data_IF_595285381986
#
_entry.id   IF_595285381986
#
_cell.length_a   1.000
_cell.length_b   1.000
_cell.length_c   1.000
_cell.angle_alpha   90.00
_cell.angle_beta   90.00
_cell.angle_gamma   90.00
#
_symmetry.space_group_name_H-M   'P 1'
#
loop_
_entity.id
_entity.type
_entity.pdbx_description
1 polymer ?
#
# COMPACT_ATOMS: atom_id res chain seq x y z
N UNK A 1 12.16 -9.17 -11.45
CA UNK A 1 13.33 -8.22 -12.13
C UNK A 1 13.75 -7.51 -11.70
N UNK A 2 13.35 -6.56 -11.11
CA UNK A 2 13.69 -4.88 -10.63
C UNK A 2 14.35 -5.41 -9.30
N UNK A 3 14.03 -6.06 -8.65
CA UNK A 3 14.77 -6.13 -7.18
C UNK A 3 15.77 -7.34 -7.33
N UNK A 4 15.39 -8.18 -8.18
CA UNK A 4 16.62 -9.60 -8.38
C UNK A 4 17.75 -9.31 -8.98
N UNK A 5 17.61 -7.92 -9.81
CA UNK A 5 18.56 -7.97 -11.04
C UNK A 5 18.05 -8.86 -12.28
N UNK A 6 19.28 -8.96 -13.13
CA UNK A 6 19.65 -9.31 -14.67
C UNK A 6 20.58 -10.28 -14.41
N UNK A 7 21.74 -10.19 -13.79
CA UNK A 7 22.27 -11.03 -13.34
C UNK A 7 22.31 -12.44 -14.28
N UNK A 8 22.89 -13.37 -14.59
CA UNK A 8 22.42 -14.84 -14.78
C UNK A 8 22.92 -16.04 -13.41
N UNK A 9 23.99 -15.54 -12.86
CA UNK A 9 24.41 -16.09 -11.73
C UNK A 9 24.17 -15.76 -10.18
N UNK A 10 23.89 -14.59 -10.22
CA UNK A 10 23.89 -13.57 -8.68
C UNK A 10 22.18 -13.42 -8.56
N UNK A 11 22.04 -13.25 -7.24
CA UNK A 11 20.25 -12.12 -7.35
C UNK A 11 20.83 -10.70 -6.25
N UNK A 12 20.94 -9.32 -7.30
CA UNK A 12 20.73 -8.37 -6.23
C UNK A 12 19.92 -8.18 -4.93
N UNK A 13 18.92 -8.96 -4.88
CA UNK A 13 17.90 -9.34 -3.70
C UNK A 13 17.29 -10.46 -4.07
N UNK A 14 17.18 -11.04 -2.91
CA UNK A 14 16.10 -12.43 -3.07
C UNK A 14 14.64 -11.90 -3.01
N UNK A 15 13.40 -11.61 -3.99
CA UNK A 15 12.06 -11.06 -3.77
C UNK A 15 11.41 -12.04 -3.03
N UNK A 16 10.27 -11.37 -2.22
CA UNK A 16 9.16 -12.36 -1.62
C UNK A 16 8.14 -12.49 -1.81
N UNK A 17 7.43 -12.56 -2.80
CA UNK A 17 5.71 -12.56 -2.89
C UNK A 17 5.30 -12.75 -1.83
N UNK A 18 4.10 -12.08 -1.48
CA UNK A 18 3.47 -11.94 -0.51
C UNK A 18 2.22 -11.08 0.65
N UNK A 19 0.98 -11.69 1.01
CA UNK A 19 1.19 -13.06 1.79
C UNK A 19 -0.12 -14.01 0.86
N UNK A 20 0.79 -15.58 1.23
CA UNK A 20 0.01 -15.86 -0.07
C UNK A 20 -0.75 -17.26 1.07
N UNK A 21 -2.07 -17.36 0.73
CA UNK A 21 -2.96 -16.45 -0.17
C UNK A 21 -4.23 -16.17 0.45
N UNK A 22 -5.38 -15.78 -0.53
CA UNK A 22 -6.24 -15.15 0.40
C UNK A 22 -6.19 -13.90 1.84
N UNK A 23 -5.38 -13.27 1.64
CA UNK A 23 -4.99 -12.60 3.11
C UNK A 23 -5.46 -11.40 3.41
N UNK A 24 -6.19 -10.95 4.80
CA UNK A 24 -5.87 -11.63 5.73
C UNK A 24 -7.02 -11.68 6.57
N UNK A 25 -8.40 -11.22 6.55
CA UNK A 25 -9.46 -11.12 7.35
C UNK A 25 -8.96 -9.68 7.92
N UNK A 26 -10.42 -8.95 8.47
CA UNK A 26 -9.94 -7.67 9.55
C UNK A 26 -8.87 -8.02 10.60
N UNK A 27 -8.14 -7.33 11.01
CA UNK A 27 -7.05 -7.27 11.64
C UNK A 27 -7.17 -7.76 12.99
N UNK A 28 -8.28 -6.99 13.48
CA UNK A 28 -8.41 -8.10 15.06
C UNK A 28 -8.76 -9.60 15.39
N UNK A 29 -8.90 -9.97 13.82
CA UNK A 29 -8.95 -11.47 13.81
C UNK A 29 -8.01 -12.18 12.67
N UNK A 30 -7.05 -11.60 12.66
CA UNK A 30 -6.07 -12.25 11.19
C UNK A 30 -5.47 -13.16 12.22
N UNK A 31 -5.33 -13.69 12.97
CA UNK A 31 -5.09 -14.95 13.46
C UNK A 31 -5.56 -16.46 13.96
N UNK A 32 -6.84 -15.56 13.42
CA UNK A 32 -7.78 -16.74 13.74
C UNK A 32 -9.04 -17.34 12.57
N UNK A 33 -8.62 -16.31 11.54
CA UNK A 33 -9.83 -16.12 10.39
C UNK A 33 -9.24 -17.27 9.26
N UNK A 34 -10.33 -17.99 8.73
CA UNK A 34 -10.62 -18.79 8.10
C UNK A 34 -11.62 -17.69 6.90
N UNK A 35 -10.58 -18.08 5.75
CA UNK A 35 -10.72 -17.14 4.28
C UNK A 35 -11.37 -18.66 3.53
N UNK A 36 -12.55 -18.35 3.37
CA UNK A 36 -13.89 -19.40 2.76
C UNK A 36 -13.94 -18.56 1.19
N UNK A 37 -13.20 -19.10 0.34
CA UNK A 37 -13.34 -18.58 -1.34
C UNK A 37 -13.76 -19.82 -2.34
N UNK A 38 -14.59 -19.89 -3.02
CA UNK A 38 -14.99 -20.99 -4.42
C UNK A 38 -13.09 -20.84 -5.10
N UNK A 39 -13.15 -22.14 -5.82
CA UNK A 39 -12.27 -22.55 -6.59
C UNK A 39 -11.60 -21.33 -7.87
N UNK A 40 -13.08 -20.90 -8.07
CA UNK A 40 -13.06 -19.74 -9.36
C UNK A 40 -12.63 -18.75 -8.38
N UNK A 41 -13.36 -18.13 -7.67
CA UNK A 41 -12.49 -16.73 -6.96
C UNK A 41 -11.25 -16.85 -6.68
N UNK A 42 -10.93 -18.22 -6.11
CA UNK A 42 -8.87 -18.23 -5.70
C UNK A 42 -8.56 -18.20 -7.07
N UNK A 43 -8.58 -18.73 -8.14
CA UNK A 43 -8.14 -18.92 -9.75
C UNK A 43 -8.02 -17.99 -9.99
N UNK A 44 -9.08 -16.95 -10.14
CA UNK A 44 -9.58 -15.42 -11.17
C UNK A 44 -9.27 -14.32 -10.46
N UNK A 45 -8.90 -14.27 -8.78
CA UNK A 45 -8.54 -13.11 -8.40
C UNK A 45 -7.54 -13.69 -7.57
N UNK A 46 -7.69 -14.21 -6.60
CA UNK A 46 -6.49 -14.37 -5.67
C UNK A 46 -4.90 -14.72 -5.69
N UNK A 47 -4.99 -15.44 -6.65
CA UNK A 47 -3.89 -16.37 -7.65
C UNK A 47 -2.98 -15.70 -8.31
N UNK A 48 -3.49 -14.74 -9.39
CA UNK A 48 -2.85 -14.42 -10.67
C UNK A 48 -1.50 -13.67 -10.31
N UNK A 49 -1.86 -12.63 -9.50
CA UNK A 49 -0.67 -11.98 -9.08
C UNK A 49 0.44 -12.50 -8.54
N UNK A 50 0.55 -14.01 -7.97
CA UNK A 50 1.49 -14.67 -7.09
C UNK A 50 1.90 -15.48 -8.27
N UNK A 51 1.39 -15.98 -9.34
CA UNK A 51 1.38 -17.19 -10.36
C UNK A 51 2.21 -15.88 -11.32
N UNK A 52 1.92 -14.94 -11.60
CA UNK A 52 2.92 -13.98 -12.04
C UNK A 52 4.36 -13.77 -11.66
N UNK A 53 4.19 -13.65 -10.52
CA UNK A 53 5.01 -13.32 -9.63
C UNK A 53 6.42 -14.75 -9.40
N UNK A 54 5.99 -15.58 -9.45
CA UNK A 54 6.30 -17.11 -9.85
C UNK A 54 7.17 -17.32 -10.89
N UNK A 55 6.07 -17.37 -11.93
CA UNK A 55 6.27 -17.65 -13.45
C UNK A 55 7.01 -16.82 -14.04
N UNK A 56 6.51 -15.33 -14.21
CA UNK A 56 7.52 -14.33 -15.28
C UNK A 56 8.30 -13.22 -14.04
N UNK A 57 7.91 -13.36 -12.93
CA UNK A 57 9.11 -12.60 -12.12
C UNK A 57 10.01 -13.20 -11.52
N UNK A 58 10.00 -14.56 -11.43
CA UNK A 58 11.10 -15.57 -11.08
C UNK A 58 10.98 -14.94 -9.84
N UNK A 59 10.24 -14.98 -8.75
CA UNK A 59 10.75 -14.79 -7.23
C UNK A 59 11.09 -16.05 -6.57
N UNK A 60 12.38 -15.69 -5.82
CA UNK A 60 13.04 -16.46 -5.05
C UNK A 60 12.76 -17.11 -3.54
N UNK A 61 11.31 -16.09 -3.32
CA UNK A 61 10.59 -16.49 -1.92
C UNK A 61 9.44 -16.26 -1.68
N UNK A 62 8.53 -17.45 -1.37
CA UNK A 62 6.86 -16.91 -1.24
C UNK A 62 6.59 -17.17 0.49
N UNK A 63 5.72 -16.14 0.97
CA UNK A 63 5.53 -15.98 2.14
C UNK A 63 4.13 -16.51 2.33
N UNK A 64 3.98 -17.46 3.25
CA UNK A 64 2.35 -17.84 3.40
C UNK A 64 1.72 -16.74 4.08
N UNK A 65 0.83 -16.79 4.40
CA UNK A 65 -0.07 -15.83 5.08
C UNK A 65 -0.10 -16.42 6.68
N UNK A 66 -0.85 -15.54 7.60
CA UNK A 66 -1.72 -15.83 8.72
C UNK A 66 -2.50 -16.54 8.86
N UNK A 67 -3.97 -16.25 7.74
CA UNK A 67 -4.98 -16.79 7.70
C UNK A 67 -5.02 -17.95 7.61
N UNK A 68 -6.03 -18.83 7.79
CA UNK A 68 -6.30 -20.09 6.60
C UNK A 68 -7.08 -20.00 5.55
N UNK A 69 -7.25 -20.86 4.59
CA UNK A 69 -7.31 -20.45 3.83
C UNK A 69 -8.06 -21.72 3.04
N UNK A 70 -9.70 -22.06 3.30
CA UNK A 70 -10.45 -22.99 2.86
C UNK A 70 -10.46 -23.68 4.33
N UNK A 71 -9.97 -23.64 5.56
CA UNK A 71 -9.56 -24.49 6.74
C UNK A 71 -8.37 -24.51 6.79
N UNK A 72 -7.46 -24.64 6.19
CA UNK A 72 -6.11 -24.98 6.42
C UNK A 72 -5.32 -24.02 6.68
N UNK A 73 -4.68 -23.53 7.82
CA UNK A 73 -3.52 -22.70 7.44
C UNK A 73 -2.58 -22.37 6.37
N UNK A 74 -2.17 -21.04 5.34
CA UNK A 74 -1.45 -21.06 4.82
C UNK A 74 -0.17 -21.25 4.39
N UNK A 75 0.43 -21.46 6.12
CA UNK A 75 1.82 -21.94 5.80
C UNK A 75 2.16 -23.21 5.94
N UNK A 76 0.59 -24.12 6.33
CA UNK A 76 0.99 -25.67 6.56
C UNK A 76 0.13 -26.17 5.44
N UNK A 77 -0.51 -25.54 3.95
CA UNK A 77 -1.70 -25.60 3.39
C UNK A 77 -0.88 -26.49 2.17
N UNK A 78 -1.17 -27.51 2.15
CA UNK A 78 -0.21 -28.73 1.23
C UNK A 78 -1.14 -28.48 -0.29
N UNK A 79 -2.08 -28.00 -0.40
CA UNK A 79 -3.04 -27.91 -1.77
C UNK A 79 -1.81 -26.37 -2.45
N UNK A 80 -2.45 -25.29 -1.40
CA UNK A 80 -1.72 -23.76 -2.20
C UNK A 80 -0.27 -23.78 -2.07
N UNK A 81 0.47 -25.03 -1.16
CA UNK A 81 2.08 -24.76 -1.13
C UNK A 81 2.99 -26.21 -1.84
N UNK A 82 2.26 -27.31 -1.61
CA UNK A 82 2.89 -28.29 -3.13
C UNK A 82 1.50 -28.48 -4.41
N UNK A 83 0.66 -28.50 -4.27
CA UNK A 83 -0.16 -28.65 -5.78
C UNK A 83 -0.06 -27.52 -6.28
N UNK A 84 -0.32 -26.30 -6.10
CA UNK A 84 -0.71 -24.94 -6.81
C UNK A 84 0.50 -24.01 -6.84
N UNK A 85 1.64 -24.45 -5.73
CA UNK A 85 2.66 -23.54 -6.04
C UNK A 85 4.11 -24.36 -6.60
N UNK A 86 4.17 -25.57 -6.03
CA UNK A 86 5.16 -26.13 -6.43
C UNK A 86 5.15 -27.00 -7.66
N UNK A 87 4.43 -27.93 -7.62
CA UNK A 87 3.42 -28.67 -9.01
C UNK A 87 3.34 -27.79 -10.00
N UNK A 88 1.74 -27.06 -9.57
CA UNK A 88 1.83 -26.24 -11.43
C UNK A 88 2.40 -25.65 -11.64
N UNK A 89 2.59 -24.34 -11.09
CA UNK A 89 3.55 -23.22 -10.78
C UNK A 89 4.94 -23.66 -11.50
N UNK A 90 5.73 -24.64 -10.63
CA UNK A 90 6.96 -24.85 -10.81
C UNK A 90 8.18 -24.13 -9.97
N UNK A 91 7.78 -23.15 -9.09
CA UNK A 91 8.16 -22.83 -7.97
C UNK A 91 9.81 -23.66 -7.38
N UNK A 92 10.95 -22.94 -7.41
CA UNK A 92 11.95 -23.55 -6.89
C UNK A 92 12.73 -23.27 -5.89
N UNK A 93 11.93 -22.15 -5.40
CA UNK A 93 12.74 -21.17 -4.22
C UNK A 93 11.96 -21.49 -3.02
N UNK A 94 12.27 -20.97 -2.04
CA UNK A 94 12.06 -21.50 -0.61
C UNK A 94 10.60 -20.72 0.02
N UNK A 95 9.84 -21.25 1.00
CA UNK A 95 8.76 -20.94 1.58
C UNK A 95 9.17 -20.64 3.17
N UNK A 96 8.84 -19.06 3.15
CA UNK A 96 8.87 -18.54 4.64
C UNK A 96 7.20 -18.36 5.14
N UNK A 97 7.51 -18.84 6.25
CA UNK A 97 5.66 -18.13 7.29
C UNK A 97 6.08 -16.76 7.17
N UNK A 98 4.86 -16.15 7.57
CA UNK A 98 4.51 -15.05 8.20
C UNK A 98 5.25 -15.02 9.78
N UNK A 99 5.83 -14.31 9.96
CA UNK A 99 6.10 -13.71 11.87
C UNK A 99 5.31 -13.87 13.00
N UNK A 100 5.36 -15.72 13.11
CA UNK A 100 4.62 -16.53 14.32
C UNK A 100 3.82 -17.02 13.92
N UNK A 101 3.25 -16.90 12.70
CA UNK A 101 1.98 -17.77 11.81
C UNK A 101 1.83 -19.25 11.95
N UNK A 102 2.81 -19.92 12.23
CA UNK A 102 3.34 -21.31 12.55
C UNK A 102 2.51 -21.55 13.45
N UNK A 103 3.23 -20.13 14.75
CA UNK A 103 1.96 -20.70 16.14
C UNK A 103 0.71 -20.44 16.65
N UNK A 104 -0.11 -19.99 15.01
CA UNK A 104 -1.42 -19.75 15.04
C UNK A 104 -2.17 -20.94 15.19
N UNK A 105 -1.46 -22.16 14.12
CA UNK A 105 -2.08 -23.46 14.04
C UNK A 105 -2.35 -24.10 15.87
N UNK A 106 -1.81 -23.97 16.41
CA UNK A 106 -1.98 -24.32 17.88
C UNK A 106 -2.95 -23.55 18.85
N UNK A 107 -2.60 -22.09 18.36
CA UNK A 107 -3.06 -20.99 19.76
C UNK A 107 -4.11 -20.50 19.22
N UNK A 108 -4.43 -20.11 17.44
CA UNK A 108 -5.58 -19.08 17.11
C UNK A 108 -6.38 -19.99 16.46
N UNK A 109 -6.02 -21.40 15.31
CA UNK A 109 -6.05 -21.96 14.27
C UNK A 109 -7.49 -23.01 14.92
N UNK A 110 -6.23 -23.62 15.69
CA UNK A 110 -6.93 -24.74 16.85
C UNK A 110 -6.85 -26.23 15.75
N UNK A 111 -6.12 -26.07 14.80
CA UNK A 111 -5.95 -27.00 13.74
C UNK A 111 -4.87 -28.67 14.25
N UNK A 112 -4.12 -27.77 15.00
CA UNK A 112 -3.01 -28.76 15.73
C UNK A 112 -3.36 -28.51 17.29
N UNK A 113 -2.67 -29.30 18.58
CA UNK A 113 -3.02 -28.95 19.56
C UNK A 113 -2.02 -28.73 20.61
N UNK A 114 -0.55 -29.10 20.11
CA UNK A 114 0.99 -28.57 20.18
C UNK A 114 2.07 -28.34 19.03
N UNK A 115 2.99 -27.33 19.53
CA UNK A 115 3.82 -26.98 18.91
C UNK A 115 4.77 -27.83 17.72
N UNK A 116 4.64 -29.14 18.90
CA UNK A 116 5.60 -29.69 17.37
C UNK A 116 4.34 -30.34 16.31
N UNK A 117 3.26 -30.81 16.76
CA UNK A 117 2.29 -30.70 15.35
C UNK A 117 1.97 -30.09 14.40
N UNK A 118 2.16 -28.31 14.76
CA UNK A 118 2.48 -27.41 14.19
C UNK A 118 3.48 -27.24 13.54
N UNK A 119 4.93 -27.22 13.84
CA UNK A 119 6.15 -27.68 13.32
C UNK A 119 5.88 -28.78 11.89
N UNK A 120 5.41 -30.02 12.62
CA UNK A 120 5.14 -30.86 12.15
C UNK A 120 4.12 -30.88 10.38
N UNK A 121 3.05 -30.18 10.69
CA UNK A 121 2.45 -29.61 9.75
C UNK A 121 2.46 -28.82 8.96
N UNK A 122 4.00 -27.53 8.93
CA UNK A 122 4.41 -26.76 8.37
C UNK A 122 5.31 -27.35 7.48
N UNK A 123 6.59 -27.94 8.17
CA UNK A 123 7.45 -28.72 7.47
C UNK A 123 7.14 -29.65 6.53
N UNK A 124 5.80 -30.90 6.76
CA UNK A 124 5.66 -31.74 5.87
C UNK A 124 4.95 -30.93 4.29
N UNK A 125 4.03 -29.93 4.77
CA UNK A 125 3.29 -29.40 3.82
C UNK A 125 4.07 -28.00 2.50
N UNK A 126 5.38 -27.73 2.95
CA UNK A 126 6.15 -26.98 2.10
C UNK A 126 6.89 -25.69 2.56
N UNK A 127 6.58 -25.88 4.03
CA UNK A 127 6.94 -24.51 4.77
C UNK A 127 8.84 -24.78 4.86
N UNK A 128 9.54 -23.98 4.35
CA UNK A 128 10.32 -24.25 4.47
C UNK A 128 11.72 -23.05 5.68
N UNK A 129 10.98 -22.41 5.85
CA UNK A 129 11.04 -21.36 7.20
C UNK A 129 10.71 -20.81 7.99
N UNK A 130 10.84 -20.32 9.30
CA UNK A 130 9.84 -20.01 10.06
C UNK A 130 10.38 -18.48 10.57
N UNK A 131 9.36 -17.14 10.45
CA UNK A 131 9.67 -16.48 11.30
C UNK A 131 8.85 -16.18 12.72
N UNK A 132 10.24 -16.57 13.00
CA UNK A 132 9.52 -17.08 15.01
C UNK A 132 10.84 -17.95 15.69
N UNK A 133 10.26 -18.81 16.72
CA UNK A 133 10.85 -19.78 16.89
C UNK A 133 10.72 -21.13 16.74
N UNK A 134 9.46 -21.21 16.72
CA UNK A 134 8.69 -23.00 16.50
C UNK A 134 9.73 -23.74 16.19
N UNK A 135 10.44 -23.62 15.29
CA UNK A 135 11.17 -24.62 14.62
C UNK A 135 12.38 -25.22 15.16
N UNK A 136 12.29 -24.97 16.65
CA UNK A 136 13.22 -25.25 17.64
C UNK A 136 12.36 -26.69 18.07
N UNK A 137 11.31 -27.21 17.22
CA UNK A 137 10.31 -28.04 17.86
C UNK A 137 10.68 -29.28 16.67
N UNK A 138 11.18 -28.77 15.85
CA UNK A 138 11.42 -29.70 14.64
C UNK A 138 12.81 -31.19 15.50
N UNK A 139 13.64 -30.61 16.21
CA UNK A 139 14.48 -31.98 16.54
C UNK A 139 13.56 -33.01 17.14
N UNK A 140 12.68 -32.73 18.17
CA UNK A 140 11.23 -33.09 19.10
C UNK A 140 10.32 -33.98 17.46
N UNK A 141 10.06 -33.23 16.74
CA UNK A 141 9.30 -33.63 15.34
C UNK A 141 9.78 -34.66 14.89
N UNK A 142 11.04 -34.60 14.58
CA UNK A 142 12.05 -35.87 13.77
C UNK A 142 12.24 -36.96 14.66
N UNK A 143 13.02 -36.86 16.15
CA UNK A 143 12.79 -37.63 17.29
C UNK A 143 11.28 -38.92 17.11
N UNK A 144 10.18 -38.10 17.32
CA UNK A 144 8.77 -38.78 17.30
C UNK A 144 8.39 -39.14 16.15
N UNK A 145 9.28 -39.06 14.74
CA UNK A 145 8.96 -39.56 13.18
C UNK A 145 7.90 -39.14 12.59
N UNK A 146 7.81 -37.78 13.53
CA UNK A 146 6.31 -36.74 12.78
C UNK A 146 7.20 -35.94 11.44
N UNK A 147 8.33 -35.50 11.04
CA UNK A 147 9.13 -34.92 10.49
C UNK A 147 10.14 -35.96 9.88
N UNK A 148 10.21 -36.39 8.47
CA UNK A 148 11.29 -37.24 7.52
C UNK A 148 12.46 -35.87 7.34
N UNK A 149 13.86 -36.91 8.18
CA UNK A 149 14.91 -35.36 8.08
C UNK A 149 15.16 -35.21 6.56
N UNK A 150 14.98 -36.22 5.72
CA UNK A 150 14.82 -35.68 4.47
C UNK A 150 14.36 -34.76 3.89
N UNK A 151 13.39 -34.42 4.33
CA UNK A 151 12.50 -32.89 4.38
C UNK A 151 13.10 -31.92 4.84
N UNK A 152 13.64 -32.30 5.89
CA UNK A 152 14.54 -31.07 6.53
C UNK A 152 15.37 -31.10 6.01
N UNK A 153 16.20 -32.05 5.13
CA UNK A 153 17.14 -31.48 4.44
C UNK A 153 16.72 -30.84 2.79
N UNK A 154 15.49 -30.81 2.67
CA UNK A 154 15.41 -30.19 1.09
C UNK A 154 14.85 -29.08 1.34
N UNK A 155 14.41 -28.76 2.77
CA UNK A 155 14.21 -27.13 2.91
C UNK A 155 15.46 -26.16 3.66
N UNK A 156 16.57 -27.30 3.94
CA UNK A 156 17.82 -26.57 4.17
C UNK A 156 18.28 -26.10 3.10
N UNK A 157 18.04 -27.13 1.93
CA UNK A 157 18.99 -26.75 0.58
C UNK A 157 18.06 -25.81 -0.31
N UNK A 158 16.76 -25.76 0.22
CA UNK A 158 16.14 -23.99 -0.31
C UNK A 158 16.53 -23.16 -0.29
N UNK A 159 16.94 -22.81 1.41
CA UNK A 159 17.36 -21.79 1.99
C UNK A 159 18.71 -21.54 1.43
N UNK A 160 19.67 -22.72 1.65
CA UNK A 160 21.11 -22.59 1.07
C UNK A 160 21.37 -21.63 -0.40
N UNK A 161 20.23 -22.80 -1.09
CA UNK A 161 20.50 -22.25 -2.52
C UNK A 161 20.11 -20.39 -3.40
N UNK A 162 18.95 -19.88 -2.33
CA UNK A 162 18.83 -18.86 -2.08
C UNK A 162 20.24 -17.84 -1.86
N UNK A 163 20.70 -18.44 -0.55
CA UNK A 163 21.95 -17.54 0.18
C UNK A 163 23.39 -17.72 -1.04
N UNK A 164 23.33 -19.07 -2.22
CA UNK A 164 24.57 -19.09 -3.20
C UNK A 164 23.99 -18.24 -4.11
N UNK A 165 23.04 -18.41 -4.62
CA UNK A 165 22.47 -17.20 -5.69
C UNK A 165 22.47 -15.52 -5.32
N UNK A 166 22.59 -15.21 -3.83
CA UNK A 166 22.98 -13.85 -3.11
C UNK A 166 24.38 -13.78 -3.49
N UNK A 167 25.63 -14.78 -3.31
CA UNK A 167 26.58 -14.46 -3.41
C UNK A 167 27.36 -14.88 -1.98
N UNK A 168 26.29 -14.74 -1.08
CA UNK A 168 26.77 -14.79 0.43
C UNK A 168 28.12 -15.53 0.97
N UNK A 169 28.03 -16.64 -0.16
CA UNK A 169 29.06 -17.63 0.41
C UNK A 169 30.65 -17.43 -0.52
N UNK A 170 30.86 -16.40 -1.49
CA UNK A 170 31.30 -16.44 -2.75
C UNK A 170 32.18 -14.81 -1.64
N UNK A 171 33.74 -15.02 -2.33
CA UNK A 171 34.27 -13.35 -2.29
C UNK A 171 33.80 -12.03 -3.31
N UNK A 172 33.80 -11.51 -2.07
CA UNK A 172 33.03 -10.36 -2.64
C UNK A 172 33.66 -9.72 -4.17
N UNK A 173 34.55 -9.83 -4.44
CA UNK A 173 34.94 -9.31 -6.04
C UNK A 173 34.03 -10.32 -6.72
N UNK A 174 33.70 -11.51 -6.82
CA UNK A 174 32.65 -12.02 -8.00
C UNK A 174 31.56 -12.30 -7.79
N UNK A 175 30.59 -11.17 -7.37
CA UNK A 175 29.48 -10.64 -6.84
C UNK A 175 29.35 -9.46 -7.51
N UNK A 176 28.83 -8.77 -8.39
CA UNK A 176 28.60 -7.88 -9.04
C UNK A 176 28.06 -6.91 -8.24
N UNK A 177 26.64 -7.21 -7.11
CA UNK A 177 26.14 -6.35 -6.93
C UNK A 177 27.24 -6.10 -5.58
N UNK A 178 27.83 -6.66 -5.25
CA UNK A 178 28.88 -6.61 -3.94
C UNK A 178 29.55 -5.16 -4.32
N UNK A 179 29.64 -4.56 -5.56
CA UNK A 179 30.61 -3.55 -6.41
C UNK A 179 29.73 -1.94 -5.85
N UNK A 180 28.17 -2.24 -5.94
CA UNK A 180 27.57 -0.76 -5.67
C UNK A 180 28.01 -0.20 -4.64
N UNK A 181 28.15 0.90 -4.63
CA UNK A 181 29.07 1.72 -3.25
C UNK A 181 27.32 2.50 -2.88
N UNK A 182 27.92 2.32 -1.32
CA UNK A 182 26.67 2.93 -0.42
C UNK A 182 26.10 4.21 -1.30
N UNK A 183 27.19 4.92 -1.19
CA UNK A 183 26.91 6.46 -2.26
C UNK A 183 25.68 6.15 -3.24
N UNK A 184 24.89 5.07 -3.71
CA UNK A 184 23.64 5.22 -4.11
C UNK A 184 22.49 5.18 -3.54
N UNK A 185 22.83 4.69 -2.19
CA UNK A 185 21.66 5.24 -1.23
C UNK A 185 21.14 6.50 -1.17
N UNK A 186 19.64 7.17 -1.54
CA UNK A 186 19.60 8.60 -1.45
C UNK A 186 20.62 9.60 -2.31
N UNK A 187 20.78 9.22 -3.31
CA UNK A 187 21.26 9.99 -4.19
C UNK A 187 20.84 11.11 -5.08
N UNK A 188 21.64 11.81 -5.77
CA UNK A 188 20.28 13.07 -6.28
C UNK A 188 19.83 12.00 -8.02
N UNK A 189 20.45 10.79 -8.41
CA UNK A 189 19.92 10.36 -9.13
C UNK A 189 18.92 9.60 -8.89
N UNK A 190 18.41 8.58 -7.56
CA UNK A 190 17.66 7.79 -6.51
C UNK A 190 16.37 9.03 -6.43
N UNK A 191 16.50 10.43 -6.06
CA UNK A 191 15.93 11.40 -5.93
C UNK A 191 15.01 11.99 -7.27
N UNK A 192 15.40 11.85 -8.27
CA UNK A 192 14.91 11.85 -9.43
C UNK A 192 13.92 10.90 -10.24
N UNK A 193 14.46 9.39 -9.53
CA UNK A 193 13.91 8.34 -9.98
C UNK A 193 12.92 8.35 -9.16
N UNK A 194 12.82 8.58 -7.76
CA UNK A 194 11.45 9.14 -6.98
C UNK A 194 10.38 9.76 -7.32
N UNK A 195 11.25 10.97 -7.84
CA UNK A 195 10.12 12.36 -8.73
C UNK A 195 9.51 11.52 -9.42
N UNK A 196 10.08 11.03 -10.88
CA UNK A 196 9.78 10.28 -11.89
C UNK A 196 8.62 9.36 -11.40
N UNK A 197 8.34 8.55 -10.80
CA UNK A 197 7.85 7.70 -10.21
C UNK A 197 6.62 8.40 -9.73
N UNK A 198 6.71 9.00 -8.79
CA UNK A 198 5.15 9.95 -8.30
C UNK A 198 5.09 10.39 -9.41
N UNK A 199 5.24 10.97 -10.28
CA UNK A 199 4.46 11.92 -11.41
C UNK A 199 3.93 10.89 -12.39
N UNK A 200 4.60 9.76 -12.78
CA UNK A 200 3.59 9.07 -12.80
C UNK A 200 2.87 7.86 -12.58
N UNK A 201 2.46 8.24 -10.90
CA UNK A 201 1.83 7.19 -10.21
C UNK A 201 0.75 8.23 -9.76
N UNK A 202 0.24 9.57 -9.91
CA UNK A 202 -0.65 10.34 -9.73
C UNK A 202 -1.83 10.29 -10.85
N UNK A 203 -3.15 10.32 -9.85
CA UNK A 203 -3.95 9.97 -10.38
C UNK A 203 -4.99 11.17 -11.13
N UNK A 204 -5.25 11.38 -12.32
CA UNK A 204 -6.55 12.65 -12.03
C UNK A 204 -7.79 12.64 -11.79
N UNK A 205 -8.40 12.23 -10.95
CA UNK A 205 -9.74 11.82 -10.77
C UNK A 205 -10.75 12.51 -11.53
N UNK A 206 -10.75 13.88 -11.37
CA UNK A 206 -11.83 15.25 -12.03
C UNK A 206 -11.24 16.14 -11.75
N UNK A 207 -11.32 16.75 -13.37
CA UNK A 207 -11.29 18.09 -13.69
C UNK A 207 -11.93 19.06 -14.56
N UNK A 208 -12.46 19.55 -13.51
CA UNK A 208 -14.08 20.20 -14.27
C UNK A 208 -13.40 21.32 -14.92
N UNK A 209 -14.15 21.76 -15.98
CA UNK A 209 -13.98 22.90 -16.94
C UNK A 209 -12.35 23.74 -17.16
N UNK A 210 -11.61 22.35 -17.49
CA UNK A 210 -10.38 22.57 -17.00
C UNK A 210 -9.48 23.35 -16.06
N UNK A 211 -10.12 23.31 -15.22
CA UNK A 211 -9.05 24.23 -14.23
C UNK A 211 -8.03 24.03 -13.97
N UNK A 212 -7.56 22.23 -13.79
CA UNK A 212 -6.25 21.89 -13.99
C UNK A 212 -5.51 22.06 -15.37
N UNK A 213 -4.27 22.05 -15.96
CA UNK A 213 -3.26 22.83 -14.92
C UNK A 213 -3.71 24.46 -14.70
N UNK A 214 -3.17 24.65 -13.38
CA UNK A 214 -3.39 26.01 -13.04
C UNK A 214 -2.37 26.74 -13.82
N UNK A 215 -2.80 28.27 -14.28
CA UNK A 215 -1.53 29.21 -14.42
C UNK A 215 -1.07 29.73 -13.86
N UNK A 216 0.12 29.34 -13.10
CA UNK A 216 0.79 30.49 -12.01
C UNK A 216 1.10 31.89 -12.35
N UNK A 217 1.03 32.33 -13.71
CA UNK A 217 1.05 33.69 -13.98
C UNK A 217 -0.55 34.67 -13.73
N UNK A 218 -1.45 33.63 -13.31
CA UNK A 218 -2.72 34.35 -13.35
C UNK A 218 -2.95 34.44 -11.55
N UNK A 219 -2.42 33.71 -11.17
CA UNK A 219 -2.77 34.05 -10.01
C UNK A 219 -1.64 34.79 -8.53
N UNK A 220 -2.32 35.18 -8.07
CA UNK A 220 -1.70 36.03 -6.69
C UNK A 220 -1.25 35.36 -5.37
N UNK A 221 -2.43 34.90 -5.10
CA UNK A 221 -2.34 33.96 -3.60
C UNK A 221 -2.98 32.55 -4.01
N UNK A 222 -2.24 31.79 -3.40
CA UNK A 222 -2.87 29.94 -3.24
C UNK A 222 -3.28 29.97 -1.46
N UNK A 223 -4.47 29.49 -1.73
CA UNK A 223 -4.72 28.65 0.02
C UNK A 223 -4.46 27.42 -0.13
N UNK A 224 -3.44 26.79 0.68
CA UNK A 224 -3.44 25.12 0.86
C UNK A 224 -3.99 24.99 1.98
N UNK A 225 -4.45 23.88 2.04
CA UNK A 225 -5.51 23.43 3.73
C UNK A 225 -5.42 22.43 4.06
N UNK A 226 -4.97 21.90 5.08
CA UNK A 226 -5.64 20.62 5.47
C UNK A 226 -4.07 19.19 6.04
N UNK A 227 -4.52 18.04 6.65
CA UNK A 227 -3.49 17.78 7.32
C UNK A 227 -2.69 17.35 7.15
N UNK A 228 -2.60 16.56 5.59
CA UNK A 228 -1.64 16.01 4.90
C UNK A 228 -0.81 16.89 3.95
N UNK A 229 -1.11 19.02 4.04
CA UNK A 229 -0.36 19.47 3.28
C UNK A 229 0.99 19.22 3.68
N UNK A 230 1.16 19.86 5.02
CA UNK A 230 3.00 20.11 5.29
C UNK A 230 3.09 18.63 6.47
N UNK A 231 2.65 17.46 5.81
CA UNK A 231 2.91 16.17 6.76
C UNK A 231 4.25 14.86 5.66
N UNK A 232 4.99 14.74 5.86
CA UNK A 232 6.03 14.02 5.57
C UNK A 232 5.63 12.25 5.81
N UNK A 233 4.71 11.96 6.85
CA UNK A 233 4.33 10.95 7.06
C UNK A 233 3.27 10.41 6.07
N UNK A 234 2.24 11.68 5.17
CA UNK A 234 1.63 11.49 4.43
C UNK A 234 2.23 11.19 3.11
N UNK A 235 3.34 11.60 2.69
CA UNK A 235 4.24 10.96 1.65
C UNK A 235 4.31 9.32 1.80
N UNK A 236 5.06 8.92 2.71
CA UNK A 236 5.32 7.37 3.09
C UNK A 236 4.00 6.27 3.27
N UNK A 237 4.43 5.24 2.85
CA UNK A 237 3.43 3.98 3.93
C UNK A 237 4.14 3.40 5.03
N UNK A 238 3.94 2.40 5.34
CA UNK A 238 4.87 1.47 6.26
C UNK A 238 6.16 0.56 5.32
N UNK A 239 6.98 0.46 6.07
CA UNK A 239 8.50 -0.13 5.74
C UNK A 239 8.59 1.04 4.63
N UNK A 240 8.74 1.80 5.06
CA UNK A 240 9.22 2.96 4.32
C UNK A 240 11.03 3.04 4.55
N UNK A 241 11.98 3.19 3.55
CA UNK A 241 13.16 4.17 4.11
C UNK A 241 13.26 5.04 4.30
N UNK A 242 14.36 5.70 5.26
CA UNK A 242 14.63 7.05 5.52
C UNK A 242 15.31 7.75 4.40
N UNK A 243 14.68 8.75 3.60
CA UNK A 243 15.21 9.70 3.11
C UNK A 243 15.97 10.83 3.64
N UNK A 244 16.86 11.58 3.09
CA UNK A 244 17.48 13.01 3.42
C UNK A 244 17.04 13.59 3.51
N UNK A 245 16.19 13.88 2.37
CA UNK A 245 15.13 15.12 1.98
C UNK A 245 13.47 14.62 1.36
N UNK A 246 12.64 15.28 2.27
CA UNK A 246 11.30 14.99 2.33
C UNK A 246 10.95 16.62 1.44
N UNK A 247 9.78 16.61 0.28
CA UNK A 247 9.23 17.76 0.07
C UNK A 247 7.84 16.93 0.04
N UNK A 248 7.25 18.08 1.53
CA UNK A 248 5.67 17.94 1.40
C UNK A 248 4.51 18.44 0.16
N UNK A 249 3.70 18.47 0.24
CA UNK A 249 2.47 19.18 -0.65
C UNK A 249 2.67 20.88 -0.72
N UNK A 250 2.86 20.90 0.40
CA UNK A 250 2.79 22.78 0.79
C UNK A 250 4.28 22.91 0.26
N UNK A 251 5.25 22.36 0.24
CA UNK A 251 6.59 22.64 0.29
C UNK A 251 6.98 22.92 -1.36
N UNK A 252 6.42 21.63 -1.67
CA UNK A 252 6.29 21.36 -3.14
C UNK A 252 5.60 22.67 -4.07
N UNK A 253 4.69 22.81 -3.04
CA UNK A 253 3.87 23.80 -4.43
C UNK A 253 4.65 25.61 -3.96
N UNK A 254 4.89 26.06 -2.53
CA UNK A 254 6.05 26.94 -2.86
C UNK A 254 7.16 27.12 -3.31
N UNK A 255 8.03 26.11 -3.81
CA UNK A 255 8.89 25.78 -4.63
C UNK A 255 8.66 26.11 -5.97
N UNK A 256 7.17 25.40 -6.78
CA UNK A 256 7.11 25.48 -7.68
C UNK A 256 6.71 26.97 -8.46
N UNK A 257 5.52 27.93 -7.38
CA UNK A 257 5.52 28.93 -7.84
C UNK A 257 6.51 30.19 -7.53
N UNK A 258 7.18 30.20 -6.33
CA UNK A 258 8.16 30.89 -6.21
C UNK A 258 7.81 32.05 -5.78
N UNK A 259 8.56 33.19 -5.49
CA UNK A 259 8.27 34.50 -4.72
C UNK A 259 7.16 35.77 -5.67
N UNK A 260 6.26 35.06 -6.36
CA UNK A 260 5.94 35.98 -7.28
C UNK A 260 4.35 35.18 -7.06
N UNK A 261 4.08 34.22 -6.29
CA UNK A 261 2.48 33.77 -6.06
C UNK A 261 2.78 33.91 -4.18
N UNK A 262 1.53 33.89 -3.31
CA UNK A 262 1.80 34.02 -1.70
C UNK A 262 1.07 32.85 -1.74
N UNK A 263 1.81 32.25 -1.26
CA UNK A 263 1.09 30.64 -0.86
C UNK A 263 0.70 31.16 0.72
N UNK A 264 -0.22 30.66 1.21
CA UNK A 264 -0.95 30.33 2.35
C UNK A 264 -1.67 29.34 3.21
N UNK A 265 -1.16 29.19 4.51
CA UNK A 265 -1.50 27.78 4.84
C UNK A 265 -2.16 27.86 5.89
N UNK A 266 -3.42 27.11 6.05
CA UNK A 266 -3.67 26.35 7.55
C UNK A 266 -3.64 25.20 7.53
N UNK A 267 -3.46 23.92 8.77
CA UNK A 267 -3.64 22.49 8.89
C UNK A 267 -4.62 22.13 8.67
N UNK A 268 -5.64 23.10 9.03
CA UNK A 268 -7.47 23.18 9.18
C UNK A 268 -7.81 22.20 10.34
N UNK A 269 -7.10 20.80 10.61
CA UNK A 269 -7.97 20.47 11.12
C UNK A 269 -6.92 19.00 11.30
N UNK A 270 -7.03 18.05 12.71
CA UNK A 270 -6.14 17.34 13.25
C UNK A 270 -6.56 15.94 11.93
N UNK A 271 -5.84 15.19 11.44
CA UNK A 271 -5.41 13.95 10.39
C UNK A 271 -6.83 13.51 10.64
N UNK A 272 -7.67 12.53 12.17
CA UNK A 272 -8.39 12.05 12.19
C UNK A 272 -9.61 12.30 13.43
N UNK A 273 -8.62 13.54 14.41
CA UNK A 273 -9.87 13.78 15.55
C UNK A 273 -10.93 14.96 15.38
N UNK A 274 -11.76 14.74 16.26
CA UNK A 274 -12.32 16.02 16.03
C UNK A 274 -11.81 17.47 16.80
N UNK A 275 -10.80 17.08 17.07
CA UNK A 275 -9.95 18.29 17.67
C UNK A 275 -8.71 18.11 17.64
N UNK A 276 -7.25 19.36 17.58
CA UNK A 276 -6.17 19.39 17.25
C UNK A 276 -5.54 19.18 18.65
N UNK A 277 -5.61 19.59 19.74
CA UNK A 277 -5.30 18.87 21.06
C UNK A 277 -6.40 19.01 22.11
N UNK A 278 -5.90 18.48 23.26
CA UNK A 278 -6.46 17.93 24.48
C UNK A 278 -7.67 19.52 25.24
N UNK A 279 -6.69 20.43 24.86
CA UNK A 279 -7.52 21.64 25.29
C UNK A 279 -8.22 22.24 23.59
N UNK A 280 -8.43 21.76 22.51
CA UNK A 280 -8.71 22.31 21.56
C UNK A 280 -10.56 21.93 21.65
N UNK A 281 -11.20 22.44 21.02
CA UNK A 281 -12.68 22.32 21.16
C UNK A 281 -12.62 21.90 19.49
N UNK A 282 -13.60 21.23 19.12
CA UNK A 282 -13.84 21.06 17.78
C UNK A 282 -14.61 22.29 17.03
N UNK A 283 -13.96 22.57 15.84
CA UNK A 283 -14.01 23.17 14.90
C UNK A 283 -13.23 25.03 15.23
N UNK A 284 -12.18 24.29 16.38
CA UNK A 284 -11.75 25.90 17.05
C UNK A 284 -10.41 26.64 15.63
N UNK A 285 -10.47 25.78 14.17
CA UNK A 285 -9.82 26.22 13.23
C UNK A 285 -10.18 26.62 12.14
N UNK A 286 -11.77 26.47 12.21
CA UNK A 286 -12.46 26.90 10.63
C UNK A 286 -12.06 28.24 10.87
N UNK A 287 -11.48 29.28 11.85
CA UNK A 287 -11.65 30.85 11.11
C UNK A 287 -10.82 30.84 10.52
N UNK A 288 -9.42 29.87 10.58
CA UNK A 288 -7.73 30.37 10.46
C UNK A 288 -8.53 29.76 8.69
N UNK A 289 -9.36 28.41 8.44
CA UNK A 289 -9.26 28.27 7.22
C UNK A 289 -10.16 28.84 6.56
N UNK A 290 -11.20 29.58 6.48
CA UNK A 290 -12.05 30.53 6.27
C UNK A 290 -11.08 32.00 6.03
N UNK A 291 -10.16 32.02 6.81
CA UNK A 291 -9.42 33.68 6.13
C UNK A 291 -8.49 33.18 5.50
N UNK A 292 -7.88 31.63 4.98
CA UNK A 292 -6.95 31.33 3.95
C UNK A 292 -8.09 31.19 3.22
N UNK A 293 -8.88 30.80 2.68
CA UNK A 293 -10.18 30.84 1.67
C UNK A 293 -10.39 31.76 1.11
N UNK A 294 -10.84 32.76 1.85
CA UNK A 294 -11.39 34.34 1.35
C UNK A 294 -10.51 35.14 1.10
N UNK A 295 -8.71 34.66 1.28
CA UNK A 295 -7.73 35.47 0.87
C UNK A 295 -7.20 35.02 -0.39
N UNK A 296 -8.00 34.03 -0.99
CA UNK A 296 -6.74 33.30 -2.15
C UNK A 296 -7.35 33.41 -3.77
N UNK A 297 -7.07 33.24 -4.34
CA UNK A 297 -7.55 32.76 -5.86
C UNK A 297 -8.13 31.24 -5.95
N UNK A 298 -7.42 30.73 -5.65
CA UNK A 298 -7.73 29.52 -5.57
C UNK A 298 -7.35 28.41 -4.56
N UNK A 299 -7.83 27.38 -4.22
CA UNK A 299 -7.74 26.69 -2.92
C UNK A 299 -7.27 25.01 -3.24
N UNK A 300 -5.94 24.64 -2.30
CA UNK A 300 -5.99 23.64 -2.42
C UNK A 300 -5.68 22.25 -1.44
N UNK A 301 -6.68 21.48 -1.29
CA UNK A 301 -7.17 21.05 -0.06
C UNK A 301 -6.51 19.99 0.07
N UNK A 302 -5.63 19.32 1.10
CA UNK A 302 -4.49 18.42 1.29
C UNK A 302 -5.04 17.60 2.27
N UNK A 303 -5.68 15.97 1.39
CA UNK A 303 -6.65 15.55 2.31
C UNK A 303 -6.06 14.07 2.78
N UNK A 304 -6.08 12.97 3.57
CA UNK A 304 -6.21 11.55 3.38
C UNK A 304 -5.94 10.91 4.48
N UNK A 305 -5.03 9.74 4.74
CA UNK A 305 -4.60 9.16 5.64
C UNK A 305 -3.22 9.47 5.41
N UNK A 306 -2.73 8.81 6.57
CA UNK A 306 -1.06 8.15 6.72
C UNK A 306 -1.19 6.83 7.16
N UNK A 307 0.49 6.21 7.32
CA UNK A 307 0.70 5.08 7.88
C UNK A 307 -0.01 4.86 9.56
N UNK A 308 -0.57 5.48 10.30
CA UNK A 308 -1.24 5.62 11.18
C UNK A 308 -2.60 5.23 11.98
N UNK A 309 -3.49 5.50 10.15
CA UNK A 309 -4.17 5.03 10.25
C UNK A 309 -5.02 3.70 9.47
N UNK A 310 -3.54 3.51 8.39
CA UNK A 310 -3.86 2.54 7.41
C UNK A 310 -2.67 1.47 7.51
N UNK A 311 -1.99 1.43 8.66
CA UNK A 311 -0.87 0.69 9.09
C UNK A 311 -0.58 -0.86 9.20
N UNK A 312 0.43 -1.15 9.74
CA UNK A 312 0.69 -2.53 10.10
C UNK A 312 -0.17 -2.61 11.29
N UNK A 313 0.17 -4.01 11.95
CA UNK A 313 -0.47 -4.27 12.98
C UNK A 313 0.57 -4.20 14.27
N UNK A 314 0.54 -3.08 15.25
CA UNK A 314 1.23 -2.62 16.38
C UNK A 314 1.61 -1.42 15.91
N UNK A 315 1.46 -0.66 14.88
CA UNK A 315 1.95 0.68 14.30
C UNK A 315 1.24 1.67 14.58
N UNK A 316 0.35 1.21 14.45
CA UNK A 316 -1.26 1.95 14.68
C UNK A 316 -1.58 2.76 15.87
N UNK A 317 -1.48 3.61 15.98
CA UNK A 317 -1.87 4.43 17.65
C UNK A 317 -3.07 4.95 17.65
N UNK A 318 -3.97 5.07 16.60
CA UNK A 318 -5.40 5.76 16.08
C UNK A 318 -6.54 5.11 17.01
N UNK A 319 -7.33 5.88 16.97
CA UNK A 319 -8.79 5.42 17.78
C UNK A 319 -9.29 4.11 17.62
N UNK A 320 -9.52 3.55 16.06
CA UNK A 320 -9.85 2.61 15.11
C UNK A 320 -8.86 1.17 15.73
N UNK A 321 -7.87 1.19 16.40
CA UNK A 321 -7.70 0.18 17.44
C UNK A 321 -6.31 -0.63 16.11
N UNK A 322 -6.78 -1.56 15.48
CA UNK A 322 -6.19 -2.51 14.73
C UNK A 322 -5.40 -2.17 13.18
N UNK A 323 -5.57 -0.74 13.11
CA UNK A 323 -4.46 -0.81 11.30
C UNK A 323 -6.27 -0.33 10.66
N UNK A 324 -7.10 -1.14 10.60
CA UNK A 324 -8.38 -1.01 9.77
C UNK A 324 -9.30 0.18 9.17
N UNK A 325 -9.56 0.37 8.63
CA UNK A 325 -10.37 1.77 8.77
C UNK A 325 -11.81 1.30 9.24
N UNK A 326 -12.83 1.96 9.89
CA UNK A 326 -13.93 1.78 10.23
C UNK A 326 -14.73 1.89 8.69
N UNK A 327 -14.57 2.98 8.19
CA UNK A 327 -15.42 2.98 7.15
C UNK A 327 -14.60 3.66 5.86
N UNK A 328 -15.19 3.96 4.48
CA UNK A 328 -14.82 4.69 3.46
C UNK A 328 -14.11 6.02 3.11
N UNK A 329 -14.89 6.60 4.36
CA UNK A 329 -14.41 8.46 4.17
C UNK A 329 -13.37 8.83 4.84
N UNK A 330 -13.09 10.10 4.43
CA UNK A 330 -12.36 11.28 4.94
C UNK A 330 -12.16 11.21 6.26
N UNK A 331 -11.15 10.82 7.33
CA UNK A 331 -11.46 10.55 8.83
C UNK A 331 -11.69 12.23 9.25
N UNK A 332 -12.35 12.23 10.71
CA UNK A 332 -12.21 13.49 11.77
C UNK A 332 -12.83 14.92 10.59
N UNK A 333 -12.55 15.83 10.53
CA UNK A 333 -12.74 17.36 10.34
C UNK A 333 -13.10 17.63 9.11
N UNK A 334 -11.86 16.59 7.80
CA UNK A 334 -11.77 16.33 7.10
C UNK A 334 -12.48 17.17 5.51
N UNK A 335 -14.04 16.53 5.99
CA UNK A 335 -14.81 16.48 5.00
C UNK A 335 -15.03 18.62 5.52
N UNK A 336 -15.30 18.89 6.54
CA UNK A 336 -15.75 20.27 7.18
C UNK A 336 -14.65 21.23 6.51
N UNK A 337 -13.49 21.22 6.76
CA UNK A 337 -12.65 22.00 5.96
C UNK A 337 -12.38 21.88 4.15
N UNK A 338 -13.16 20.88 3.74
CA UNK A 338 -13.47 21.00 2.25
C UNK A 338 -14.72 21.81 2.23
N UNK A 339 -15.71 21.73 3.18
CA UNK A 339 -17.16 22.57 2.85
C UNK A 339 -16.84 23.87 3.16
N UNK A 340 -15.96 24.21 4.30
CA UNK A 340 -15.86 25.86 4.22
C UNK A 340 -15.13 26.45 2.81
N UNK A 341 -14.14 25.27 2.15
CA UNK A 341 -13.40 25.88 1.13
C UNK A 341 -14.51 26.01 -0.02
N UNK A 342 -15.35 25.60 -0.26
CA UNK A 342 -16.12 25.61 -1.20
C UNK A 342 -17.13 26.89 -0.80
N UNK A 343 -18.00 27.10 0.55
CA UNK A 343 -18.38 27.99 0.79
C UNK A 343 -17.88 29.43 0.41
N UNK A 344 -16.52 29.64 0.61
CA UNK A 344 -16.12 30.42 -0.08
C UNK A 344 -16.03 31.26 -1.30
N UNK A 345 -16.64 30.44 -2.50
CA UNK A 345 -17.11 30.62 -3.63
C UNK A 345 -16.18 30.41 -4.54
N UNK A 346 -14.57 30.02 -3.97
CA UNK A 346 -13.46 29.83 -4.89
C UNK A 346 -13.00 28.57 -5.26
N UNK A 347 -12.20 28.61 -6.57
CA UNK A 347 -12.27 27.01 -7.06
C UNK A 347 -11.47 26.08 -6.10
N UNK A 348 -12.05 25.02 -5.99
CA UNK A 348 -11.39 24.24 -5.00
C UNK A 348 -10.70 22.67 -5.70
N UNK A 349 -9.44 22.46 -5.38
CA UNK A 349 -8.97 21.33 -5.56
C UNK A 349 -8.74 20.92 -4.25
N UNK A 350 -8.93 19.16 -4.50
CA UNK A 350 -8.08 18.33 -3.82
C UNK A 350 -7.24 17.63 -4.30
N UNK A 351 -6.28 17.26 -3.16
CA UNK A 351 -5.05 16.50 -3.09
C UNK A 351 -5.27 15.63 -2.43
N UNK A 352 -5.80 14.02 -2.58
CA UNK A 352 -5.81 13.12 -1.70
C UNK A 352 -4.40 12.10 -1.67
N UNK A 353 -4.52 11.75 -0.57
CA UNK A 353 -3.22 11.42 0.33
C UNK A 353 -3.42 10.00 0.91
N UNK A 354 -3.51 9.16 0.14
CA UNK A 354 -4.10 7.69 0.61
C UNK A 354 -3.84 6.42 0.06
N UNK A 355 -3.36 5.28 0.67
CA UNK A 355 -2.98 3.82 0.02
C UNK A 355 -4.08 3.29 -0.25
N UNK A 356 -5.47 3.54 -0.04
CA UNK A 356 -7.10 2.38 -0.07
C UNK A 356 -7.61 3.73 -0.92
N UNK A 357 -8.78 3.15 -1.26
CA UNK A 357 -9.70 3.25 -1.63
C UNK A 357 -10.67 4.44 -0.83
N UNK A 358 -11.11 5.45 -1.23
CA UNK A 358 -12.10 6.76 -0.41
C UNK A 358 -13.21 6.95 -1.04
N UNK A 359 -13.99 7.39 -0.49
CA UNK A 359 -16.06 7.42 -0.31
C UNK A 359 -15.61 9.09 -0.83
N UNK A 360 -15.60 9.30 -1.94
CA UNK A 360 -15.34 11.35 -2.68
C UNK A 360 -16.50 11.29 -3.22
N UNK A 361 -18.08 10.99 -2.81
CA UNK A 361 -19.09 11.15 -3.78
C UNK A 361 -19.08 12.77 -3.71
N UNK A 362 -19.51 13.35 -2.37
CA UNK A 362 -19.59 14.50 -2.54
C UNK A 362 -18.53 15.45 -2.60
N UNK A 363 -17.10 15.32 -2.32
CA UNK A 363 -16.07 15.79 -3.16
C UNK A 363 -16.40 16.09 -4.50
N UNK A 364 -16.93 14.51 -5.20
CA UNK A 364 -16.30 14.42 -6.83
C UNK A 364 -17.60 15.38 -7.59
N UNK A 365 -18.86 15.83 -6.60
CA UNK A 365 -19.90 16.47 -7.02
C UNK A 365 -20.15 18.06 -7.13
N UNK A 366 -19.02 18.31 -5.94
CA UNK A 366 -18.74 19.72 -5.84
C UNK A 366 -17.48 20.51 -5.90
N UNK A 367 -16.69 19.94 -5.84
CA UNK A 367 -15.01 20.41 -5.93
C UNK A 367 -14.59 20.71 -7.31
N UNK A 368 -13.80 21.36 -7.62
CA UNK A 368 -13.37 21.08 -9.19
C UNK A 368 -12.34 20.54 -9.77
N UNK A 369 -11.80 20.10 -9.22
CA UNK A 369 -10.30 18.74 -9.58
C UNK A 369 -10.30 17.76 -8.29
N UNK A 370 -9.81 16.92 -8.37
CA UNK A 370 -9.20 15.70 -7.42
C UNK A 370 -8.07 15.22 -8.19
N UNK A 371 -7.32 15.30 -7.34
CA UNK A 371 -5.80 14.25 -7.95
C UNK A 371 -5.72 13.30 -6.69
N UNK A 372 -5.81 12.13 -6.70
CA UNK A 372 -4.99 10.76 -5.53
C UNK A 372 -3.44 10.82 -5.92
N UNK A 373 -2.68 10.98 -5.33
CA UNK A 373 -1.50 10.82 -4.92
C UNK A 373 -0.70 9.61 -4.33
N UNK A 374 -1.66 8.81 -4.45
CA UNK A 374 -1.36 7.62 -3.19
C UNK A 374 -0.16 7.85 -1.93
N UNK A 375 0.38 7.39 -1.64
CA UNK A 375 1.92 7.61 -0.99
C UNK A 375 2.80 8.11 -2.16
N UNK A 376 3.21 9.20 -2.29
CA UNK A 376 4.05 9.37 -3.23
C UNK A 376 5.71 9.46 -3.37
N UNK A 377 5.60 9.10 -2.10
CA UNK A 377 7.15 8.76 -1.48
C UNK A 377 7.70 10.04 -1.06
N UNK A 378 9.25 10.32 -0.50
CA UNK A 378 9.64 11.56 -0.51
C UNK A 378 9.36 12.92 -1.29
N UNK A 379 9.78 12.53 -2.29
CA UNK A 379 9.76 13.93 -3.83
C UNK A 379 8.58 14.31 -4.02
N UNK A 380 7.46 13.08 -3.47
CA UNK A 380 5.60 13.48 -3.73
C UNK A 380 5.46 15.04 -4.18
N UNK A 381 5.50 15.72 -3.11
CA UNK A 381 5.27 16.89 -3.05
C UNK A 381 5.51 17.88 -4.32
N UNK A 382 6.67 17.78 -4.25
CA UNK A 382 7.19 18.10 -6.16
C UNK A 382 6.71 17.58 -6.98
N UNK A 383 6.16 16.40 -6.77
CA UNK A 383 5.70 15.44 -8.32
C UNK A 383 4.18 16.25 -8.54
N UNK A 384 3.81 16.38 -7.38
CA UNK A 384 2.28 17.04 -7.29
C UNK A 384 2.27 18.16 -8.12
N UNK A 385 2.79 19.14 -7.01
CA UNK A 385 3.05 20.77 -7.49
C UNK A 385 3.56 20.61 -9.23
N UNK A 386 4.21 19.91 -9.60
CA UNK A 386 4.59 20.03 -11.31
C UNK A 386 3.11 19.41 -12.14
N UNK A 387 2.45 18.56 -11.09
CA UNK A 387 0.98 18.11 -12.33
C UNK A 387 0.20 19.25 -12.04
N UNK A 388 -0.06 19.78 -10.82
CA UNK A 388 -0.74 21.01 -10.98
C UNK A 388 -0.65 22.03 -11.62
N UNK A 389 0.69 22.68 -11.74
CA UNK A 389 1.11 23.49 -12.70
C UNK A 389 1.32 23.47 -13.94
N UNK A 390 0.72 22.36 -14.43
CA UNK A 390 1.13 21.64 -16.02
C UNK A 390 2.59 21.55 -16.14
N UNK A 391 3.41 21.29 -15.15
CA UNK A 391 5.06 20.90 -15.51
C UNK A 391 5.19 18.91 -15.38
N UNK A 392 3.91 18.51 -15.28
CA UNK A 392 4.00 17.20 -16.03
C UNK A 392 2.34 16.98 -16.55
N UNK A 393 2.47 16.00 -17.18
CA UNK A 393 0.81 15.50 -17.40
C UNK A 393 0.36 14.27 -16.48
N UNK A 394 -0.80 14.19 -15.95
CA UNK A 394 -1.14 13.02 -14.95
C UNK A 394 -1.21 11.62 -15.89
N UNK A 395 -0.42 10.79 -15.24
CA UNK A 395 -0.55 9.47 -16.81
C UNK A 395 -0.96 8.31 -15.48
N UNK A 396 -0.97 8.35 -14.41
CA UNK A 396 -1.85 7.95 -13.51
C UNK A 396 -3.29 6.66 -13.82
N UNK A 397 -3.19 5.53 -13.34
CA UNK A 397 -4.53 4.77 -13.34
C UNK A 397 -4.90 4.40 -12.33
N UNK A 398 -6.25 4.49 -11.58
CA UNK A 398 -6.23 3.27 -10.48
C UNK A 398 -6.03 1.98 -10.24
N UNK A 399 -5.62 1.18 -9.82
CA UNK A 399 -5.11 0.16 -9.48
C UNK A 399 -6.15 -0.86 -8.49
N UNK A 400 -7.08 0.15 -8.18
CA UNK A 400 -8.33 -0.24 -7.47
C UNK A 400 -9.73 0.21 -8.20
N UNK A 401 -10.32 -0.30 -7.09
CA UNK A 401 -12.01 -0.06 -7.62
C UNK A 401 -12.44 1.05 -6.63
N UNK A 402 -12.89 2.59 -6.45
CA UNK A 402 -13.54 3.25 -5.63
C UNK A 402 -14.66 2.95 -5.51
N UNK A 403 -14.87 2.88 -4.32
CA UNK A 403 -16.97 2.73 -4.18
C UNK A 403 -17.38 4.14 -4.14
N UNK A 404 -18.77 4.27 -4.59
CA UNK A 404 -19.56 5.20 -3.78
C UNK A 404 -19.78 5.54 -1.96
N UNK A 405 -19.53 4.76 -1.65
CA UNK A 405 -19.85 4.58 0.28
C UNK A 405 -19.66 3.11 0.63
N UNK A 406 -19.44 3.34 1.87
CA UNK A 406 -19.10 1.81 2.78
C UNK A 406 -20.22 0.88 2.51
N UNK A 407 -21.14 1.28 2.29
CA UNK A 407 -22.51 0.19 2.27
C UNK A 407 -22.53 -0.31 1.08
N UNK A 408 -21.87 -0.17 0.10
CA UNK A 408 -21.87 -1.35 -1.14
C UNK A 408 -21.28 -2.12 -0.83
N UNK A 409 -19.77 -2.31 0.29
CA UNK A 409 -19.04 -3.19 0.21
C UNK A 409 -20.00 -4.14 0.75
N UNK A 410 -19.77 -5.41 0.61
CA UNK A 410 -19.87 -6.91 1.51
C UNK A 410 -19.50 -7.06 2.89
N UNK A 411 -19.47 -7.63 3.71
CA UNK A 411 -19.27 -8.06 4.74
C UNK A 411 -17.89 -8.18 5.24
N UNK A 412 -17.09 -7.63 5.57
CA UNK A 412 -15.29 -7.71 5.51
C UNK A 412 -14.71 -9.17 5.26
N UNK A 413 -15.32 -9.80 6.99
CA UNK A 413 -15.36 -11.15 6.51
C UNK A 413 -15.51 -12.18 5.41
N UNK A 414 -16.27 -11.85 4.58
CA UNK A 414 -16.76 -12.84 3.17
C UNK A 414 -15.88 -12.33 2.35
N UNK A 415 -14.95 -13.29 1.46
CA UNK A 415 -13.93 -13.18 0.64
C UNK A 415 -14.18 -13.96 -0.70
N UNK A 416 -15.96 -14.37 -0.60
CA UNK A 416 -16.32 -13.99 -2.15
C UNK A 416 -16.40 -13.00 -3.11
N UNK A 417 -16.41 -13.10 -4.06
CA UNK A 417 -15.63 -12.10 -5.06
C UNK A 417 -16.93 -11.45 -5.64
N UNK A 418 -18.74 -12.08 -5.38
CA UNK A 418 -19.85 -11.34 -5.73
C UNK A 418 -20.11 -9.81 -5.12
N UNK A 419 -20.29 -9.25 -5.80
CA UNK A 419 -20.94 -7.74 -5.58
C UNK A 419 -19.59 -6.80 -5.62
N UNK A 420 -18.52 -7.51 -5.41
CA UNK A 420 -16.80 -6.44 -5.03
C UNK A 420 -16.72 -6.02 -6.40
N UNK A 421 -15.13 -4.69 -6.65
CA UNK A 421 -14.97 -4.34 -7.75
C UNK A 421 -15.38 -3.94 -8.51
N UNK A 422 -14.90 -3.34 -10.14
CA UNK A 422 -15.87 -3.44 -11.50
C UNK A 422 -16.07 -4.58 -11.59
N UNK A 423 -15.86 -5.62 -11.45
CA UNK A 423 -16.27 -7.05 -11.97
C UNK A 423 -17.13 -7.15 -11.62
N UNK A 424 -17.67 -7.22 -11.17
CA UNK A 424 -18.83 -7.86 -10.39
C UNK A 424 -19.85 -6.60 -9.41
N UNK A 425 -19.19 -5.71 -9.32
CA UNK A 425 -20.46 -4.84 -8.89
C UNK A 425 -21.38 -4.87 -9.65
N UNK A 426 -22.94 -4.25 -9.24
CA UNK A 426 -24.19 -4.30 -9.72
C UNK A 426 -24.28 -2.70 -9.82
N UNK A 427 -23.91 -2.06 -9.40
CA UNK A 427 -24.05 -0.40 -9.43
C UNK A 427 -22.25 0.22 -9.49
N UNK A 428 -22.77 1.05 -10.48
CA UNK A 428 -21.64 2.21 -11.08
C UNK A 428 -21.07 2.50 -9.54
N UNK A 429 -19.42 2.46 -10.12
CA UNK A 429 -18.51 2.67 -9.22
C UNK A 429 -18.16 3.85 -9.28
N UNK A 430 -18.06 4.80 -7.90
CA UNK A 430 -17.16 6.33 -8.16
C UNK A 430 -16.51 6.31 -9.31
N UNK A 431 -15.20 5.64 -8.97
CA UNK A 431 -14.20 5.51 -10.42
C UNK A 431 -13.94 3.75 -10.40
N UNK A 432 -13.86 3.65 -11.39
CA UNK A 432 -13.14 1.95 -11.59
C UNK A 432 -12.08 1.89 -11.70
N UNK A 433 -11.60 0.83 -11.30
CA UNK A 433 -10.19 0.13 -11.57
C UNK A 433 -9.77 0.34 -13.30
N UNK A 434 -8.16 1.37 -13.09
CA UNK A 434 -7.76 2.11 -14.61
C UNK A 434 -8.22 2.81 -14.87
N UNK A 435 -9.37 4.16 -14.05
CA UNK A 435 -10.01 5.13 -14.32
C UNK A 435 -8.51 5.98 -14.10
N UNK A 436 -8.96 7.16 -14.54
CA UNK A 436 -7.67 8.56 -14.71
C UNK A 436 -8.24 9.02 -15.73
N UNK A 437 -8.04 10.11 -15.77
CA UNK A 437 -8.20 11.77 -16.49
C UNK A 437 -6.77 12.29 -17.21
N UNK A 438 -6.45 12.61 -18.11
CA UNK A 438 -5.34 13.24 -18.59
C UNK A 438 -5.63 14.68 -18.78
N UNK A 439 -4.59 15.84 -19.18
CA UNK A 439 -4.56 16.74 -19.68
C UNK A 439 -4.58 16.74 -21.05
N UNK A 440 -3.83 15.42 -21.78
CA UNK A 440 -4.11 15.55 -23.07
C UNK A 440 -5.08 14.68 -23.60
N UNK A 441 -5.81 15.19 -24.52
CA UNK A 441 -7.15 14.34 -25.20
C UNK A 441 -6.66 13.61 -26.57
N UNK A 442 -7.53 12.60 -26.93
CA UNK A 442 -7.13 11.70 -27.82
C UNK A 442 -8.16 11.61 -28.87
N UNK A 443 -7.86 12.11 -30.01
CA UNK A 443 -9.25 11.77 -31.30
C UNK A 443 -8.87 10.23 -31.80
N UNK A 444 -9.66 9.35 -31.60
CA UNK A 444 -9.77 8.10 -32.43
C UNK A 444 -10.71 8.06 -33.93
N UNK A 445 -9.98 7.68 -34.65
CA UNK A 445 -9.93 7.45 -36.40
C UNK A 445 -10.67 6.32 -36.72
#
# INVERSE_FOLDING_TARGET
>A
MGLQGHDEDYLKAAACAKHFAVHSGPESVRHEFNAEVSEQDLRETYLPAFKACVQEGKVEAVMGAYNRTNGAPCCGNSYLLQDILRKEWGFEGHVTSDCWAIKDFHEGHLVTSTPVESVSMAMNNGCDLNCGNLFHFLTQAVENGMVDEKRLDEAVENLFMARMKLGVLDKKEENPFDKIPYTVVDSEEMRKLNREVARRSVVLLKNENHILPLDKKKLHTIGVIGPNADSRKALVGNYEGTSSRYITVLEGIEDYVGENVRVLYSEGCHLYRDRTSNLAMEHDRDSEVRAVCEASDVVIAVVGLDATLEGEEGDTGNEYGSGDKPNLNLPGLQPDIIRIAKESGKPVIVVLLAGSAMALSWEDEHVDAILDGFYPGAQGGAAIAEILFGGANPEGKLPITFYQTTEELPEFTDYAMKGRTYRYMENEALYPFGYGLSYTTYAYG
#
